data_IF_535335401583
#
_entry.id   IF_535335401583
#
_cell.length_a   1.000
_cell.length_b   1.000
_cell.length_c   1.000
_cell.angle_alpha   90.00
_cell.angle_beta   90.00
_cell.angle_gamma   90.00
#
_symmetry.space_group_name_H-M   'P 1'
#
loop_
_entity.id
_entity.type
_entity.pdbx_description
1 polymer ?
#
# COMPACT_ATOMS: atom_id res chain seq x y z
N UNK A 1 -29.00 -9.84 -8.00
CA UNK A 1 -30.01 -9.46 -7.88
C UNK A 1 -29.57 -8.45 -6.41
N UNK A 2 -30.46 -7.52 -6.28
CA UNK A 2 -29.81 -6.12 -5.55
C UNK A 2 -29.91 -6.75 -4.28
N UNK A 3 -30.03 -5.75 -3.20
CA UNK A 3 -29.81 -5.88 -1.72
C UNK A 3 -30.97 -5.59 -1.16
N UNK A 4 -31.26 -4.96 -1.89
CA UNK A 4 -32.96 -4.13 -1.82
C UNK A 4 -32.71 -2.95 -1.27
N UNK A 5 -33.96 -2.32 -0.43
CA UNK A 5 -33.85 -0.77 0.40
C UNK A 5 -32.37 -0.57 1.00
N UNK A 6 -31.78 0.31 1.41
CA UNK A 6 -30.72 0.86 2.04
C UNK A 6 -31.20 2.11 2.47
N UNK A 7 -31.63 2.14 4.12
CA UNK A 7 -32.32 2.74 4.90
C UNK A 7 -30.42 4.32 5.00
N UNK A 8 -31.34 5.23 5.67
CA UNK A 8 -30.44 6.32 5.51
C UNK A 8 -29.06 5.80 7.23
N UNK A 9 -28.31 5.63 6.80
CA UNK A 9 -27.12 5.13 7.95
C UNK A 9 -26.50 3.81 8.13
N UNK A 10 -27.50 3.28 7.05
CA UNK A 10 -26.83 1.83 6.65
C UNK A 10 -25.35 2.12 5.35
N UNK A 11 -24.57 1.61 5.37
CA UNK A 11 -23.44 1.22 4.73
C UNK A 11 -24.01 1.33 3.14
N UNK A 12 -24.18 1.39 2.12
CA UNK A 12 -23.72 1.15 0.85
C UNK A 12 -23.03 0.67 -0.01
N UNK A 13 -21.54 0.32 0.87
CA UNK A 13 -20.08 -0.40 0.77
C UNK A 13 -19.94 -0.21 1.87
N UNK A 14 -19.10 -1.70 2.80
CA UNK A 14 -18.91 -2.11 3.62
C UNK A 14 -17.24 -2.77 3.43
N UNK A 15 -16.21 -2.56 3.21
CA UNK A 15 -15.48 -3.40 2.55
C UNK A 15 -13.90 -3.00 3.22
N UNK A 16 -13.43 -4.05 3.34
CA UNK A 16 -11.30 -4.48 4.16
C UNK A 16 -10.65 -5.25 3.32
N UNK A 17 -9.62 -4.71 3.40
CA UNK A 17 -8.30 -5.75 2.80
C UNK A 17 -6.98 -6.15 3.92
N UNK A 18 -6.84 -7.02 4.18
CA UNK A 18 -5.56 -7.01 4.65
C UNK A 18 -4.41 -7.40 3.86
N UNK A 19 -3.23 -7.10 4.14
CA UNK A 19 -1.56 -7.67 3.46
C UNK A 19 -1.20 -8.04 4.63
N UNK A 20 -0.46 -8.84 4.48
CA UNK A 20 0.69 -9.48 5.30
C UNK A 20 2.04 -9.81 4.36
N UNK A 21 2.64 -9.33 4.73
CA UNK A 21 4.09 -8.90 4.22
C UNK A 21 4.86 -9.71 4.63
N UNK A 22 6.03 -9.99 3.72
CA UNK A 22 8.01 -10.01 4.54
C UNK A 22 8.42 -9.10 4.35
N UNK A 23 9.57 -9.08 5.04
CA UNK A 23 10.38 -7.88 4.64
C UNK A 23 10.87 -7.68 3.66
N UNK A 24 11.13 -8.21 2.17
CA UNK A 24 10.93 -8.29 0.75
C UNK A 24 10.03 -7.91 0.14
N UNK A 25 8.86 -7.36 0.93
CA UNK A 25 7.60 -6.85 0.20
C UNK A 25 6.84 -8.13 -0.09
N UNK A 26 7.05 -9.08 -0.72
CA UNK A 26 6.48 -10.50 -0.84
C UNK A 26 4.84 -10.44 -0.09
N UNK A 27 4.35 -10.61 -0.66
CA UNK A 27 2.57 -11.06 -0.23
C UNK A 27 3.05 -12.41 0.38
N UNK A 28 2.69 -12.39 1.55
CA UNK A 28 2.53 -14.00 2.15
C UNK A 28 1.00 -14.71 2.45
N UNK A 29 0.03 -13.66 2.70
CA UNK A 29 -1.14 -13.41 2.69
C UNK A 29 -2.16 -12.23 2.31
N UNK A 30 -3.40 -12.73 1.71
CA UNK A 30 -4.48 -11.45 1.63
C UNK A 30 -5.76 -12.05 2.04
N UNK A 31 -6.46 -11.13 2.55
CA UNK A 31 -7.61 -11.24 3.22
C UNK A 31 -8.68 -9.92 2.55
N UNK A 32 -9.53 -10.30 1.82
CA UNK A 32 -10.59 -9.45 1.66
C UNK A 32 -12.03 -10.09 1.63
N UNK A 33 -12.51 -8.51 3.07
CA UNK A 33 -14.09 -8.70 3.19
C UNK A 33 -14.99 -7.32 2.23
N UNK A 34 -16.40 -8.08 1.80
CA UNK A 34 -17.12 -7.68 1.49
C UNK A 34 -18.71 -7.61 2.47
N UNK A 35 -18.68 -6.48 3.53
CA UNK A 35 -19.96 -6.49 4.56
C UNK A 35 -20.92 -6.27 4.40
N UNK A 36 -20.94 -4.77 3.00
CA UNK A 36 -22.30 -4.56 2.76
C UNK A 36 -21.21 -4.40 1.02
N UNK A 37 -22.17 -4.13 0.34
CA UNK A 37 -22.64 -4.10 -0.90
C UNK A 37 -24.05 -3.47 -1.56
N UNK A 38 -23.95 -2.99 -2.87
CA UNK A 38 -25.65 -3.05 -3.93
C UNK A 38 -25.81 -4.09 -4.28
N UNK A 39 -24.66 -5.24 -4.19
CA UNK A 39 -25.14 -6.54 -5.12
C UNK A 39 -24.73 -7.98 -4.37
N UNK A 40 -25.81 -8.90 -3.62
CA UNK A 40 -25.78 -10.01 -2.75
C UNK A 40 -24.67 -10.95 -3.52
N UNK A 41 -23.99 -10.83 -5.20
CA UNK A 41 -23.00 -11.82 -5.54
C UNK A 41 -22.16 -10.81 -4.88
N UNK A 42 -21.49 -9.36 -4.69
CA UNK A 42 -20.45 -8.90 -4.79
C UNK A 42 -19.19 -9.58 -3.93
N UNK A 43 -19.44 -10.49 -2.71
CA UNK A 43 -18.49 -10.78 -1.73
C UNK A 43 -18.09 -12.03 -2.43
N UNK A 44 -18.65 -12.76 -3.56
CA UNK A 44 -18.07 -13.89 -3.85
C UNK A 44 -16.54 -13.44 -5.01
N UNK A 45 -16.65 -12.19 -5.50
CA UNK A 45 -15.20 -11.30 -5.91
C UNK A 45 -13.57 -11.47 -5.10
N UNK A 46 -14.38 -11.31 -3.96
CA UNK A 46 -13.36 -11.47 -3.28
C UNK A 46 -12.08 -13.11 -3.19
N UNK A 47 -12.84 -14.00 -3.36
CA UNK A 47 -12.23 -15.32 -3.72
C UNK A 47 -10.71 -15.15 -4.43
N UNK A 48 -10.46 -14.19 -5.75
CA UNK A 48 -10.20 -14.14 -6.55
C UNK A 48 -8.27 -13.27 -5.66
N UNK A 49 -8.85 -12.50 -4.98
CA UNK A 49 -7.81 -11.85 -4.10
C UNK A 49 -6.34 -12.70 -3.94
N UNK A 50 -6.62 -13.81 -3.44
CA UNK A 50 -5.81 -15.28 -3.36
C UNK A 50 -5.21 -15.28 -4.09
N UNK A 51 -5.14 -15.00 -5.50
CA UNK A 51 -4.37 -14.67 -6.56
C UNK A 51 -3.04 -14.26 -6.77
N UNK A 52 -3.12 -13.15 -5.63
CA UNK A 52 -1.69 -12.15 -5.30
C UNK A 52 -0.90 -12.61 -4.59
N UNK A 53 -1.15 -13.40 -4.17
CA UNK A 53 -0.06 -14.20 -2.91
C UNK A 53 0.90 -14.88 -3.63
N UNK A 54 2.09 -13.89 -2.84
CA UNK A 54 3.29 -14.61 -3.50
C UNK A 54 3.75 -13.73 -4.67
N UNK A 55 2.85 -12.38 -5.50
CA UNK A 55 3.76 -11.16 -5.63
C UNK A 55 3.89 -9.94 -4.64
N UNK A 56 4.74 -9.41 -5.40
CA UNK A 56 6.00 -8.48 -4.68
C UNK A 56 5.11 -7.15 -4.82
N UNK A 57 4.83 -6.53 -4.00
CA UNK A 57 4.77 -4.75 -3.62
C UNK A 57 5.99 -3.99 -4.41
N UNK A 58 5.88 -4.05 -5.51
CA UNK A 58 6.92 -3.05 -6.82
C UNK A 58 6.49 -2.25 -7.32
N UNK A 59 7.32 -1.31 -8.11
CA UNK A 59 6.53 -0.72 -9.00
C UNK A 59 6.33 -1.60 -9.99
N UNK A 60 5.04 -1.04 -10.63
CA UNK A 60 3.92 -1.49 -11.34
C UNK A 60 3.13 -2.56 -10.83
N UNK A 61 2.71 -2.71 -8.76
CA UNK A 61 2.32 -3.92 -8.53
C UNK A 61 0.40 -3.50 -9.06
N UNK A 62 0.16 -2.19 -9.00
CA UNK A 62 -1.32 -1.20 -9.42
C UNK A 62 -1.61 -2.41 -10.09
N UNK A 63 -0.89 -2.49 -11.44
CA UNK A 63 -1.01 -2.58 -12.76
C UNK A 63 -1.37 -4.59 -12.99
N UNK A 64 -0.76 -5.21 -12.15
CA UNK A 64 -0.42 -6.63 -11.91
C UNK A 64 -1.97 -6.65 -11.07
N UNK A 65 -2.46 -5.90 -10.05
CA UNK A 65 -3.57 -5.95 -9.89
C UNK A 65 -4.80 -5.62 -10.73
N UNK A 66 -4.77 -4.82 -11.34
CA UNK A 66 -5.95 -4.68 -12.19
C UNK A 66 -5.91 -6.18 -13.46
N UNK A 67 -4.39 -6.65 -13.94
CA UNK A 67 -4.65 -7.55 -15.07
C UNK A 67 -5.12 -8.50 -14.21
N UNK A 68 -5.06 -9.05 -12.93
CA UNK A 68 -5.20 -10.23 -11.98
C UNK A 68 -6.79 -10.22 -11.61
N UNK A 69 -7.47 -9.10 -11.07
CA UNK A 69 -8.88 -8.62 -10.81
C UNK A 69 -9.57 -7.40 -11.24
N UNK A 70 -9.33 -7.09 -12.32
CA UNK A 70 -9.57 -6.13 -13.34
C UNK A 70 -10.75 -6.58 -13.81
N UNK A 71 -11.85 -5.77 -14.22
CA UNK A 71 -13.27 -6.28 -14.84
C UNK A 71 -14.17 -7.14 -13.96
N UNK A 72 -14.45 -8.41 -14.84
CA UNK A 72 -15.31 -9.53 -13.98
C UNK A 72 -14.57 -10.20 -13.37
N UNK A 73 -13.34 -10.08 -13.52
CA UNK A 73 -12.71 -10.63 -12.71
C UNK A 73 -12.09 -11.10 -11.36
N UNK A 74 -13.06 -9.55 -10.33
CA UNK A 74 -12.79 -9.11 -9.32
C UNK A 74 -14.11 -8.02 -8.86
N UNK A 75 -13.84 -7.19 -8.12
CA UNK A 75 -14.59 -5.96 -7.49
C UNK A 75 -13.75 -4.93 -7.34
N UNK A 76 -14.07 -3.68 -8.32
CA UNK A 76 -13.59 -2.34 -8.54
C UNK A 76 -12.77 -1.50 -7.31
N UNK A 77 -13.98 -1.80 -6.17
CA UNK A 77 -13.51 -1.29 -5.23
C UNK A 77 -12.51 -1.87 -4.06
N UNK A 78 -12.51 -3.08 -4.18
CA UNK A 78 -11.32 -4.20 -3.77
C UNK A 78 -9.63 -3.74 -4.50
N UNK A 79 -10.18 -3.71 -5.55
CA UNK A 79 -8.67 -3.28 -6.68
C UNK A 79 -8.13 -1.49 -6.09
N UNK A 80 -9.41 -1.24 -6.06
CA UNK A 80 -8.55 0.63 -5.59
C UNK A 80 -8.26 0.59 -3.77
N UNK A 81 -8.70 -0.56 -3.05
CA UNK A 81 -8.11 -0.82 -1.73
C UNK A 81 -6.85 -1.44 -1.67
N UNK A 82 -6.74 -2.16 -2.27
CA UNK A 82 -5.27 -2.49 -2.76
C UNK A 82 -3.90 -1.66 -3.66
N UNK A 83 -4.73 -1.48 -4.27
CA UNK A 83 -3.49 0.00 -4.80
C UNK A 83 -3.37 1.04 -3.53
N UNK A 84 -4.05 1.51 -2.82
CA UNK A 84 -4.50 2.26 -1.47
C UNK A 84 -3.04 1.31 -0.52
N UNK A 85 -3.53 0.12 -0.37
CA UNK A 85 -3.29 -0.96 0.43
C UNK A 85 -1.51 -0.83 0.00
N UNK A 86 -1.09 -1.22 -1.11
CA UNK A 86 0.09 -0.97 -1.64
C UNK A 86 1.19 -0.16 -1.54
N UNK A 87 0.69 1.26 -1.36
CA UNK A 87 1.53 2.41 -1.29
C UNK A 87 1.72 2.95 0.69
N UNK A 88 0.40 2.50 1.32
CA UNK A 88 0.68 2.14 2.40
C UNK A 88 1.82 1.21 3.28
N UNK A 89 1.87 0.09 2.71
CA UNK A 89 3.14 -1.08 3.30
C UNK A 89 4.47 -0.57 2.35
N UNK A 90 4.35 0.01 1.24
CA UNK A 90 5.53 0.33 1.02
C UNK A 90 5.91 1.28 2.12
N UNK A 91 5.21 2.58 2.17
CA UNK A 91 5.60 3.67 3.31
C UNK A 91 5.69 3.12 4.46
N UNK A 92 5.27 1.98 5.56
CA UNK A 92 5.38 0.93 6.44
C UNK A 92 7.06 0.69 6.42
N UNK A 93 7.09 -0.15 5.47
CA UNK A 93 7.97 -0.96 5.03
C UNK A 93 9.47 0.04 5.16
N UNK A 94 9.05 1.01 4.57
CA UNK A 94 10.54 1.90 4.37
C UNK A 94 10.73 2.86 5.34
N UNK A 95 10.27 2.97 6.64
CA UNK A 95 10.50 3.22 7.65
C UNK A 95 11.12 2.25 8.58
N UNK A 96 10.99 1.09 8.71
CA UNK A 96 11.95 0.13 9.35
C UNK A 96 13.30 0.07 8.48
N UNK A 97 13.16 0.11 7.57
CA UNK A 97 14.39 0.13 6.31
C UNK A 97 15.39 0.94 7.28
N UNK A 98 14.80 2.67 6.96
CA UNK A 98 15.53 3.54 7.56
C UNK A 98 15.73 4.06 8.84
N UNK A 99 14.73 3.35 9.88
CA UNK A 99 14.84 3.85 11.58
C UNK A 99 15.75 2.92 11.72
N UNK A 100 15.96 1.54 11.33
CA UNK A 100 17.03 0.28 11.94
C UNK A 100 18.42 0.83 11.97
N UNK A 101 19.09 1.57 13.06
CA UNK A 101 20.06 2.24 13.03
C UNK A 101 21.64 1.72 12.98
N UNK A 102 21.24 0.27 12.65
CA UNK A 102 22.66 -1.10 11.92
C UNK A 102 22.91 -0.54 10.41
N UNK A 103 22.07 -0.45 9.50
CA UNK A 103 22.12 -0.20 8.40
C UNK A 103 23.32 1.01 8.00
N UNK A 104 24.40 0.97 7.56
CA UNK A 104 24.95 2.01 7.01
C UNK A 104 24.09 2.20 5.27
N UNK A 105 24.29 3.46 4.85
CA UNK A 105 23.90 3.53 2.89
C UNK A 105 25.50 4.68 2.53
N UNK A 106 25.42 4.44 1.24
CA UNK A 106 26.13 5.08 0.70
C UNK A 106 25.66 6.84 0.62
N UNK A 107 26.42 7.78 0.04
CA UNK A 107 26.07 8.98 -0.45
C UNK A 107 24.79 8.74 -1.86
N UNK A 108 25.49 8.02 -2.93
CA UNK A 108 24.40 7.95 -3.53
C UNK A 108 22.92 7.29 -3.29
N UNK A 109 22.77 6.38 -2.54
CA UNK A 109 22.16 5.92 -1.66
C UNK A 109 20.90 6.99 -0.93
N UNK A 110 21.47 7.39 -0.06
CA UNK A 110 21.16 8.48 0.60
C UNK A 110 20.26 9.86 -0.40
N UNK A 111 20.89 9.95 -1.55
CA UNK A 111 20.42 11.12 -2.66
C UNK A 111 19.07 10.27 -3.10
N UNK A 112 19.05 8.97 -3.47
CA UNK A 112 18.38 8.24 -4.45
C UNK A 112 16.83 8.38 -3.35
N UNK A 113 17.15 7.93 -2.22
CA UNK A 113 16.35 8.10 -0.93
C UNK A 113 15.53 9.66 -0.88
N UNK A 114 16.45 10.89 -1.05
CA UNK A 114 15.89 11.71 -0.72
C UNK A 114 15.01 12.15 -1.82
N UNK A 115 15.63 11.59 -3.10
CA UNK A 115 14.83 12.03 -4.36
C UNK A 115 13.75 11.20 -4.49
N UNK A 116 13.13 10.24 -3.91
CA UNK A 116 11.80 9.69 -3.38
C UNK A 116 10.96 10.53 -2.72
N UNK A 117 11.14 10.45 -1.82
CA UNK A 117 10.29 11.19 -1.03
C UNK A 117 10.50 12.69 -0.73
N UNK A 118 10.69 13.34 -1.13
CA UNK A 118 10.93 14.82 -1.46
C UNK A 118 9.53 15.23 -2.28
N UNK A 119 8.89 16.52 -1.87
CA UNK A 119 7.82 16.64 -2.54
C UNK A 119 6.44 15.48 -2.83
N UNK A 120 6.68 14.21 -2.66
CA UNK A 120 5.99 13.03 -2.32
C UNK A 120 4.52 13.40 -2.38
N UNK A 121 4.85 14.08 -0.78
CA UNK A 121 3.09 14.63 -0.04
C UNK A 121 3.68 16.09 0.52
N UNK A 122 1.91 16.16 1.18
CA UNK A 122 2.23 17.64 1.98
C UNK A 122 3.26 18.20 3.17
N UNK A 123 3.45 16.68 3.73
CA UNK A 123 4.37 16.46 5.16
C UNK A 123 5.66 16.31 4.45
N UNK A 124 5.93 15.94 3.26
CA UNK A 124 7.38 15.91 2.78
C UNK A 124 7.41 16.55 1.89
N UNK A 125 7.15 18.17 2.03
CA UNK A 125 7.35 19.26 1.19
C UNK A 125 8.64 19.71 1.31
N UNK A 126 9.79 20.06 0.43
CA UNK A 126 11.04 20.01 0.45
C UNK A 126 11.12 21.68 1.29
N UNK A 127 12.21 21.76 2.34
CA UNK A 127 12.66 22.44 3.53
C UNK A 127 11.64 22.66 3.92
N UNK A 128 10.36 21.39 4.16
CA UNK A 128 9.14 21.66 5.61
C UNK A 128 10.21 20.70 6.82
N UNK A 129 9.15 20.97 7.81
CA UNK A 129 10.08 20.09 9.35
C UNK A 129 10.15 18.75 9.32
N UNK A 130 9.37 18.08 8.43
CA UNK A 130 8.93 17.07 8.12
C UNK A 130 10.77 16.13 7.21
N UNK A 131 10.68 17.02 6.20
CA UNK A 131 11.69 16.75 4.89
C UNK A 131 13.15 16.88 5.78
N UNK A 132 13.18 18.28 6.77
CA UNK A 132 14.20 18.16 7.06
C UNK A 132 14.93 17.38 8.27
N UNK A 133 14.22 16.63 9.24
CA UNK A 133 14.02 15.48 10.00
C UNK A 133 14.45 14.14 9.64
N UNK A 134 13.82 13.81 8.51
CA UNK A 134 14.05 12.71 7.46
C UNK A 134 15.35 13.01 7.18
N UNK A 135 16.08 14.10 6.62
CA UNK A 135 17.05 14.50 5.57
C UNK A 135 18.81 14.38 6.78
N UNK A 136 18.27 15.19 7.87
CA UNK A 136 19.17 15.06 8.93
C UNK A 136 19.41 13.72 9.01
N UNK A 137 18.28 12.62 9.37
CA UNK A 137 19.03 10.93 9.74
C UNK A 137 19.51 10.35 8.40
N UNK A 138 19.27 10.80 7.20
CA UNK A 138 19.86 10.41 6.39
C UNK A 138 21.49 10.40 6.31
N UNK A 139 21.51 12.18 6.51
CA UNK A 139 22.79 12.23 6.54
C UNK A 139 23.91 11.79 7.66
N UNK A 140 23.50 11.48 9.02
CA UNK A 140 23.61 10.90 10.04
C UNK A 140 23.88 9.09 9.63
N UNK A 141 23.25 8.46 8.46
CA UNK A 141 23.79 7.54 8.66
C UNK A 141 24.52 7.04 7.55
N UNK A 142 24.87 8.24 6.51
CA UNK A 142 26.20 8.60 5.88
C UNK A 142 27.65 8.70 6.61
N UNK A 143 27.29 9.87 7.48
CA UNK A 143 28.39 10.06 8.34
C UNK A 143 29.01 8.78 9.32
N UNK A 144 28.69 7.62 9.86
CA UNK A 144 28.60 6.73 10.13
C UNK A 144 29.60 5.41 9.21
N UNK A 145 29.36 5.72 8.40
CA UNK A 145 30.21 4.83 7.29
C UNK A 145 31.60 5.35 7.01
#
# INVERSE_FOLDING_TARGET
MHRGYISAGEPLHDMAVRLTLNDDSKIIDIEALINASPYNICPQAVKNCQKLKGEFLVAGFNRKVIKILGGEKGCRHITDLLAHAGTIAYQTLWKEKTESEEKKISIEEAQSIEKKFANSCYALKKDGEVYNQYKEILIKKVEKA
#
